data_IF_084934023271
#
_entry.id   IF_084934023271
#
_cell.length_a   1.000
_cell.length_b   1.000
_cell.length_c   1.000
_cell.angle_alpha   90.00
_cell.angle_beta   90.00
_cell.angle_gamma   90.00
#
_symmetry.space_group_name_H-M   'P 1'
#
loop_
_entity.id
_entity.type
_entity.pdbx_description
1 polymer ?
#
# COMPACT_ATOMS: atom_id res chain seq x y z
N UNK A 1 -8.13 2.10 -12.72
CA UNK A 1 -6.75 1.57 -13.62
C UNK A 1 -5.90 2.70 -13.82
N UNK A 2 -6.21 3.61 -15.14
CA UNK A 2 -5.51 4.48 -15.29
C UNK A 2 -5.51 5.68 -14.63
N UNK A 3 -6.47 6.04 -13.83
CA UNK A 3 -6.43 6.96 -12.63
C UNK A 3 -4.83 6.35 -12.02
N UNK A 4 -4.32 5.06 -11.41
CA UNK A 4 -3.56 5.11 -10.99
C UNK A 4 -1.85 5.32 -11.15
N UNK A 5 -1.89 5.61 -12.61
CA UNK A 5 -1.06 5.93 -13.74
C UNK A 5 -0.50 7.57 -13.51
N UNK A 6 -2.06 8.20 -13.73
CA UNK A 6 -1.50 9.40 -13.94
C UNK A 6 -1.19 10.00 -12.48
N UNK A 7 -1.83 9.20 -11.15
CA UNK A 7 -1.66 9.36 -9.60
C UNK A 7 0.18 9.04 -9.51
N UNK A 8 0.74 8.28 -10.17
CA UNK A 8 2.30 8.19 -9.88
C UNK A 8 2.85 8.90 -10.52
N UNK A 9 2.13 9.34 -12.26
CA UNK A 9 2.85 10.79 -12.93
C UNK A 9 2.94 11.53 -11.80
N UNK A 10 1.80 12.21 -11.21
CA UNK A 10 2.20 13.34 -10.72
C UNK A 10 2.89 12.93 -9.45
N UNK A 11 2.82 12.15 -8.36
CA UNK A 11 3.83 11.62 -7.42
C UNK A 11 5.32 12.25 -8.08
N UNK A 12 5.78 11.15 -9.04
CA UNK A 12 7.14 11.16 -9.32
C UNK A 12 7.23 12.83 -10.02
N UNK A 13 6.48 13.78 -10.73
CA UNK A 13 6.75 14.88 -11.15
C UNK A 13 6.64 15.81 -9.94
N UNK A 14 5.50 15.64 -8.83
CA UNK A 14 5.75 16.69 -7.70
C UNK A 14 7.27 16.24 -6.69
N UNK A 15 7.26 15.01 -6.59
CA UNK A 15 9.20 14.68 -6.21
C UNK A 15 10.06 15.23 -6.82
N UNK A 16 9.88 15.05 -8.60
CA UNK A 16 11.09 15.85 -8.88
C UNK A 16 11.58 17.44 -9.05
N UNK A 17 9.96 18.56 -8.98
CA UNK A 17 10.24 19.20 -9.25
C UNK A 17 10.16 20.65 -8.03
N UNK A 18 10.45 19.74 -6.76
CA UNK A 18 10.98 20.48 -5.07
C UNK A 18 10.65 19.52 -4.34
N UNK A 19 12.07 19.48 -3.72
CA UNK A 19 12.68 18.98 -2.45
C UNK A 19 12.02 19.23 -1.02
N UNK A 20 11.10 20.38 -0.99
CA UNK A 20 11.02 20.79 0.09
C UNK A 20 9.68 20.48 0.73
N UNK A 21 9.81 19.83 2.33
CA UNK A 21 9.09 18.65 2.69
C UNK A 21 7.87 18.76 2.97
N UNK A 22 6.97 19.46 2.24
CA UNK A 22 5.45 19.11 2.18
C UNK A 22 4.99 19.16 0.93
N UNK A 23 6.18 19.48 0.06
CA UNK A 23 5.75 19.04 -1.81
C UNK A 23 5.83 17.60 -1.53
N UNK A 24 7.30 16.59 -0.76
CA UNK A 24 7.14 15.48 -1.01
C UNK A 24 6.64 14.69 -0.32
N UNK A 25 5.93 15.12 1.09
CA UNK A 25 4.47 14.39 1.78
C UNK A 25 3.42 14.76 0.85
N UNK A 26 3.08 15.52 -0.17
CA UNK A 26 1.91 15.30 -1.06
C UNK A 26 2.40 14.35 -2.40
N UNK A 27 3.56 14.45 -2.44
CA UNK A 27 4.19 13.29 -3.65
C UNK A 27 3.62 11.93 -2.72
N UNK A 28 4.29 11.71 -1.53
CA UNK A 28 3.74 10.61 -0.91
C UNK A 28 2.60 10.27 -1.14
N UNK A 29 1.67 11.11 -0.35
CA UNK A 29 -0.21 10.82 -0.87
C UNK A 29 -0.43 10.17 -1.83
N UNK A 30 0.23 10.85 -3.14
CA UNK A 30 -0.20 10.69 -4.39
C UNK A 30 0.16 9.28 -4.79
N UNK A 31 1.32 8.94 -4.56
CA UNK A 31 1.67 8.02 -4.00
C UNK A 31 0.64 6.78 -4.40
N UNK A 32 0.29 7.36 -2.78
CA UNK A 32 -0.26 6.30 -1.85
C UNK A 32 -1.81 5.89 -2.35
N UNK A 33 -2.53 7.00 -2.87
CA UNK A 33 -3.41 6.77 -3.92
C UNK A 33 -3.02 6.12 -5.61
N UNK A 34 -2.15 6.18 -6.13
CA UNK A 34 -1.90 5.44 -7.05
C UNK A 34 -1.72 3.56 -6.61
N UNK A 35 -1.31 3.70 -5.42
CA UNK A 35 -1.12 2.02 -4.96
C UNK A 35 -1.85 1.41 -4.31
N UNK A 36 -3.53 1.92 -4.16
CA UNK A 36 -4.12 1.10 -4.14
C UNK A 36 -5.40 0.79 -4.75
N UNK A 37 -4.81 1.22 -6.19
CA UNK A 37 -5.59 0.69 -7.56
C UNK A 37 -4.16 0.08 -8.56
N UNK A 38 -2.80 0.11 -8.49
CA UNK A 38 -1.92 -0.13 -9.21
C UNK A 38 -1.97 -1.76 -9.31
N UNK A 39 -2.35 -2.23 -8.08
CA UNK A 39 -1.79 -3.99 -8.42
C UNK A 39 -2.63 -5.04 -9.35
N UNK A 40 -3.70 -4.23 -9.58
CA UNK A 40 -5.00 -4.48 -10.43
C UNK A 40 -4.20 -4.11 -12.04
N UNK A 41 -3.10 -3.16 -11.95
CA UNK A 41 -2.55 -3.47 -14.02
C UNK A 41 -2.77 -4.75 -14.58
N UNK A 42 -2.39 -5.70 -13.39
CA UNK A 42 -2.93 -7.11 -14.25
C UNK A 42 -3.75 -7.52 -14.64
N UNK A 43 -5.09 -6.74 -14.76
CA UNK A 43 -5.95 -7.26 -15.51
C UNK A 43 -6.12 -6.55 -16.97
N UNK A 44 -5.20 -5.69 -17.65
CA UNK A 44 -4.80 -4.88 -18.13
C UNK A 44 -3.35 -5.77 -18.95
N UNK A 45 -3.09 -7.03 -18.38
CA UNK A 45 -2.04 -7.79 -18.61
C UNK A 45 -2.36 -9.35 -19.36
N UNK A 46 -1.63 -10.09 -19.69
CA UNK A 46 -2.44 -11.77 -19.91
C UNK A 46 -1.69 -12.20 -19.00
N UNK A 47 -1.89 -12.16 -17.70
CA UNK A 47 -0.72 -12.20 -16.44
C UNK A 47 -1.76 -13.01 -15.51
N UNK A 48 -3.44 -12.50 -15.89
CA UNK A 48 -4.52 -13.12 -14.29
C UNK A 48 -4.38 -11.94 -13.22
N UNK A 49 -5.51 -11.84 -12.79
CA UNK A 49 -6.01 -10.72 -12.11
C UNK A 49 -5.54 -11.97 -10.67
N UNK A 50 -4.93 -10.91 -10.13
CA UNK A 50 -4.08 -11.12 -8.53
C UNK A 50 -2.71 -11.85 -8.59
N UNK A 51 -2.11 -11.25 -9.71
CA UNK A 51 -0.82 -11.77 -9.99
C UNK A 51 0.32 -11.58 -8.93
N UNK A 52 0.76 -12.72 -8.37
CA UNK A 52 1.78 -12.53 -7.55
C UNK A 52 3.23 -11.58 -7.71
N UNK A 53 3.47 -11.02 -9.26
CA UNK A 53 3.94 -10.03 -9.74
C UNK A 53 3.68 -8.98 -9.04
N UNK A 54 2.10 -8.18 -9.43
CA UNK A 54 1.54 -6.87 -8.91
C UNK A 54 1.33 -6.87 -7.88
N UNK A 55 0.69 -8.21 -7.38
CA UNK A 55 0.01 -8.56 -5.72
C UNK A 55 1.40 -8.96 -4.40
N UNK A 56 2.36 -7.85 -4.66
CA UNK A 56 3.50 -8.17 -4.10
C UNK A 56 4.22 -7.19 -4.03
N UNK A 57 5.55 -7.37 -3.30
CA UNK A 57 6.36 -5.88 -2.84
C UNK A 57 7.55 -5.54 -4.22
N UNK A 58 7.40 -6.45 -5.22
CA UNK A 58 7.74 -6.25 -6.26
C UNK A 58 7.85 -5.17 -7.12
N UNK A 59 6.56 -4.96 -7.15
CA UNK A 59 6.49 -3.47 -7.58
C UNK A 59 7.55 -2.07 -6.37
N UNK A 60 7.63 -2.55 -5.47
CA UNK A 60 7.90 -1.36 -4.49
C UNK A 60 9.48 -1.91 -4.67
N UNK A 61 10.17 -2.92 -4.73
CA UNK A 61 11.67 -3.68 -4.96
C UNK A 61 12.19 -2.80 -6.18
N UNK A 62 11.00 -3.06 -7.12
CA UNK A 62 11.64 -1.87 -8.23
C UNK A 62 11.68 -0.79 -8.10
N UNK A 63 10.83 0.05 -7.54
CA UNK A 63 10.88 1.17 -7.50
C UNK A 63 12.42 1.93 -6.22
N UNK A 64 12.66 0.91 -5.56
CA UNK A 64 14.11 0.98 -4.78
C UNK A 64 15.26 0.86 -5.24
N UNK A 65 15.24 1.10 -6.99
CA UNK A 65 16.28 1.75 -7.75
C UNK A 65 16.25 3.06 -7.40
N UNK A 66 15.67 3.85 -7.90
CA UNK A 66 15.44 4.96 -8.15
C UNK A 66 15.54 5.96 -6.75
N UNK A 67 16.69 6.23 -6.00
CA UNK A 67 17.05 6.35 -4.29
C UNK A 67 16.52 7.98 -4.30
N UNK A 68 16.16 8.42 -5.05
CA UNK A 68 15.62 10.07 -5.13
C UNK A 68 14.52 9.68 -5.21
N UNK A 69 13.83 8.71 -5.36
CA UNK A 69 11.89 8.83 -5.27
C UNK A 69 11.73 8.08 -4.14
N UNK A 70 12.24 7.98 -2.75
CA UNK A 70 12.13 7.59 -1.75
C UNK A 70 10.69 7.95 -1.28
N UNK A 71 10.23 9.52 -1.07
CA UNK A 71 8.97 9.53 -1.01
C UNK A 71 7.93 8.91 -1.73
N UNK A 72 7.90 9.01 -2.73
CA UNK A 72 6.67 8.05 -4.04
C UNK A 72 6.72 6.98 -3.07
N UNK A 73 8.01 6.17 -3.14
CA UNK A 73 7.90 4.70 -2.75
C UNK A 73 7.20 4.64 -1.72
N UNK A 74 7.48 5.33 -0.73
CA UNK A 74 7.05 5.12 1.08
C UNK A 74 5.04 5.47 0.28
N UNK A 75 4.83 5.84 0.05
CA UNK A 75 3.98 6.47 -0.59
C UNK A 75 2.94 4.69 -0.77
N UNK A 76 3.33 4.69 -2.21
CA UNK A 76 3.56 3.31 -2.81
C UNK A 76 3.16 2.27 -2.22
N UNK A 77 4.21 1.94 -1.35
CA UNK A 77 4.48 0.86 -0.73
C UNK A 77 3.17 0.77 0.71
N UNK A 78 2.79 1.79 0.88
CA UNK A 78 1.23 1.93 2.09
C UNK A 78 -0.16 1.74 1.23
N UNK A 79 0.14 2.41 0.11
CA UNK A 79 -1.07 2.18 -0.87
C UNK A 79 -1.30 0.49 -1.37
N UNK A 80 -0.21 0.41 -1.92
CA UNK A 80 -0.09 -1.47 -1.96
C UNK A 80 -0.84 -2.32 -1.06
N UNK A 81 0.05 -1.78 0.45
CA UNK A 81 -0.74 -2.35 1.08
C UNK A 81 -2.22 -2.45 1.97
N UNK A 82 -2.50 -1.05 1.69
CA UNK A 82 -4.01 -1.11 1.75
C UNK A 82 -5.14 -1.92 1.20
N UNK A 83 -4.48 -1.95 -0.41
CA UNK A 83 -4.82 -2.50 -1.27
C UNK A 83 -4.47 -4.67 -1.13
N UNK A 84 -3.73 -4.76 -1.32
CA UNK A 84 -3.35 -6.26 -0.58
C UNK A 84 -4.26 -6.62 0.67
N UNK A 85 -4.28 -5.66 1.72
CA UNK A 85 -5.04 -6.57 3.04
C UNK A 85 -6.52 -6.31 2.55
N UNK A 86 -7.31 -5.28 1.43
CA UNK A 86 -8.90 -5.81 1.18
C UNK A 86 -8.68 -7.09 0.47
N UNK A 87 -7.80 -7.24 -0.58
CA UNK A 87 -7.67 -8.55 -1.26
C UNK A 87 -7.51 -9.66 -0.50
N UNK A 88 -7.23 -9.09 1.25
CA UNK A 88 -6.85 -11.04 1.87
C UNK A 88 -8.24 -10.82 2.54
N UNK A 89 -9.97 -10.24 2.20
CA UNK A 89 -10.93 -10.80 2.94
C UNK A 89 -11.87 -10.52 1.58
N UNK A 90 -11.12 -11.39 0.58
CA UNK A 90 -12.88 -11.45 -0.46
C UNK A 90 -13.85 -13.02 -0.07
N UNK A 91 -15.22 -12.21 -0.99
CA UNK A 91 -16.20 -12.88 -0.21
C UNK A 91 -16.01 -14.44 -0.74
N UNK A 92 -15.27 -15.29 -1.60
CA UNK A 92 -14.90 -16.43 -2.12
C UNK A 92 -13.14 -16.28 -2.39
N UNK A 93 -12.16 -16.93 -1.37
CA UNK A 93 -11.01 -17.12 -2.25
C UNK A 93 -10.94 -18.38 -3.39
N UNK A 94 -11.54 -17.91 -4.96
CA UNK A 94 -12.02 -19.21 -5.15
C UNK A 94 -11.51 -18.55 -7.19
N UNK A 95 -11.14 -19.66 -7.87
CA UNK A 95 -10.88 -18.85 -9.47
C UNK A 95 -10.09 -17.79 -9.96
N UNK A 96 -10.97 -16.84 -10.25
CA UNK A 96 -10.24 -15.74 -10.32
C UNK A 96 -9.73 -14.83 -8.80
N UNK A 97 -10.04 -15.34 -7.87
CA UNK A 97 -9.98 -14.47 -6.64
C UNK A 97 -8.58 -15.10 -6.00
N UNK A 98 -8.14 -16.17 -6.18
CA UNK A 98 -6.78 -16.60 -5.94
C UNK A 98 -5.67 -16.07 -6.54
N UNK A 99 -4.53 -16.08 -5.77
CA UNK A 99 -3.34 -15.14 -6.60
C UNK A 99 -2.38 -16.43 -7.56
N UNK A 100 -2.43 -15.59 -9.19
CA UNK A 100 -2.05 -16.28 -10.17
C UNK A 100 -0.20 -16.56 -10.13
N UNK A 101 0.70 -17.28 -10.34
CA UNK A 101 1.92 -17.32 -10.78
C UNK A 101 2.11 -17.31 -12.17
N UNK A 102 2.23 -16.43 -12.54
CA UNK A 102 2.51 -16.25 -14.18
C UNK A 102 4.04 -17.33 -14.99
N UNK A 103 3.06 -18.00 -15.76
CA UNK A 103 3.28 -19.75 -16.31
C UNK A 103 3.23 -20.65 -15.72
N UNK A 104 2.79 -20.74 -13.93
CA UNK A 104 3.17 -21.34 -13.48
C UNK A 104 1.44 -22.30 -13.29
N UNK A 105 0.61 -21.70 -12.60
CA UNK A 105 -0.72 -21.93 -11.96
C UNK A 105 -1.12 -20.68 -10.99
N UNK A 106 -1.70 -21.19 -10.20
CA UNK A 106 -2.20 -20.55 -8.83
C UNK A 106 -1.97 -21.39 -7.83
N UNK A 107 -1.46 -20.25 -6.43
CA UNK A 107 -1.49 -20.79 -5.60
C UNK A 107 -2.59 -21.52 -4.59
N UNK A 108 -3.71 -21.51 -5.11
CA UNK A 108 -4.79 -22.24 -4.43
C UNK A 108 -5.21 -21.05 -3.07
N UNK A 109 -6.33 -21.89 -2.85
CA UNK A 109 -7.27 -20.61 -1.39
C UNK A 109 -6.39 -20.74 -0.31
N UNK A 110 -5.55 -21.38 -0.11
CA UNK A 110 -4.60 -21.10 1.43
C UNK A 110 -3.54 -20.62 1.04
N UNK A 111 -2.88 -20.47 0.05
CA UNK A 111 -1.66 -20.31 -0.62
C UNK A 111 -1.61 -18.59 -0.67
N UNK A 112 -2.85 -18.35 -1.14
CA UNK A 112 -3.46 -16.67 -1.78
C UNK A 112 -3.60 -16.09 -0.32
N UNK A 113 -4.61 -16.17 1.11
CA UNK A 113 -4.38 -15.75 1.77
C UNK A 113 -3.40 -15.70 2.78
N UNK A 114 -2.60 -16.50 2.82
CA UNK A 114 -0.94 -16.33 3.25
C UNK A 114 -0.01 -15.29 2.30
N UNK A 115 -0.39 -15.48 1.21
CA UNK A 115 0.85 -14.96 -0.23
C UNK A 115 -0.04 -12.54 0.64
N UNK A 116 -1.40 -12.82 -0.07
CA UNK A 116 -1.99 -11.44 0.19
C UNK A 116 -1.95 -11.01 1.67
N UNK A 117 -1.83 -11.62 2.80
CA UNK A 117 -1.66 -11.20 4.43
C UNK A 117 -0.10 -10.86 4.47
N UNK A 118 0.62 -11.93 3.52
CA UNK A 118 2.32 -11.54 4.04
C UNK A 118 2.30 -10.16 2.98
N UNK A 119 2.07 -10.33 2.70
CA UNK A 119 2.70 -9.06 1.62
C UNK A 119 2.00 -7.35 1.53
N UNK A 120 0.75 -7.58 2.08
CA UNK A 120 0.39 -6.37 2.88
C UNK A 120 1.04 -5.87 3.90
N UNK A 121 1.18 -6.82 4.51
CA UNK A 121 1.89 -6.55 6.12
C UNK A 121 2.99 -5.87 5.97
N UNK A 122 4.21 -6.62 4.61
CA UNK A 122 5.39 -6.24 4.36
C UNK A 122 4.96 -4.73 3.85
N UNK A 123 4.28 -4.76 2.94
CA UNK A 123 4.06 -3.62 2.34
C UNK A 123 3.66 -2.27 2.98
N UNK A 124 2.86 -2.11 4.27
CA UNK A 124 2.36 -1.36 5.11
C UNK A 124 3.93 -0.87 5.98
N UNK A 125 4.65 -1.88 6.40
CA UNK A 125 5.72 -1.89 7.26
C UNK A 125 6.46 -0.99 6.16
N UNK A 126 7.36 -1.40 5.36
CA UNK A 126 8.29 -1.13 4.53
C UNK A 126 8.17 0.82 4.23
N UNK A 127 6.51 0.55 3.85
CA UNK A 127 6.18 1.95 3.40
C UNK A 127 5.84 2.90 4.19
N UNK A 128 5.73 2.64 5.85
CA UNK A 128 6.01 3.16 7.19
C UNK A 128 7.44 3.61 7.54
N UNK A 129 8.57 2.75 7.61
CA UNK A 129 9.56 2.78 7.67
C UNK A 129 10.05 4.19 6.84
N UNK A 130 10.31 3.80 5.23
CA UNK A 130 10.14 4.82 3.95
C UNK A 130 9.92 6.27 4.60
N UNK A 131 8.41 6.43 4.89
CA UNK A 131 7.80 7.21 5.03
C UNK A 131 8.71 7.72 5.96
N UNK A 132 9.06 7.48 7.62
CA UNK A 132 9.33 8.16 8.65
C UNK A 132 11.17 8.48 8.52
N UNK A 133 12.15 7.45 7.20
CA UNK A 133 13.07 7.75 7.12
C UNK A 133 12.98 8.96 5.82
N UNK A 134 11.91 9.38 5.13
CA UNK A 134 12.20 10.34 4.12
C UNK A 134 11.88 11.20 4.32
N UNK A 135 11.16 11.82 5.45
CA UNK A 135 10.89 13.35 5.67
C UNK A 135 11.14 13.57 6.85
N UNK A 136 11.01 14.84 7.11
CA UNK A 136 10.63 15.58 8.54
C UNK A 136 9.63 15.00 9.35
N UNK A 137 9.81 15.01 11.18
CA UNK A 137 8.95 14.58 11.26
C UNK A 137 7.15 15.27 11.45
N UNK A 138 6.88 16.32 11.00
CA UNK A 138 5.98 17.53 10.87
C UNK A 138 5.01 16.60 9.55
N UNK A 139 5.95 16.73 8.27
CA UNK A 139 5.89 16.35 7.06
C UNK A 139 5.43 14.63 7.06
N UNK A 140 6.00 14.25 7.54
CA UNK A 140 5.78 12.65 8.08
C UNK A 140 4.34 12.52 8.51
N UNK A 141 3.87 12.93 9.23
CA UNK A 141 2.93 12.97 10.49
C UNK A 141 1.71 13.17 9.41
N UNK A 142 1.78 14.25 9.12
CA UNK A 142 0.90 15.11 8.32
C UNK A 142 0.40 14.32 6.93
N UNK A 143 1.48 13.61 6.14
CA UNK A 143 1.27 12.77 5.32
C UNK A 143 0.88 11.21 5.45
N UNK A 144 1.14 11.03 6.92
CA UNK A 144 0.73 9.43 7.04
C UNK A 144 -0.89 9.73 7.56
N UNK A 145 -1.26 10.78 8.56
CA UNK A 145 -2.38 11.23 8.31
C UNK A 145 -3.26 11.46 7.44
N UNK A 146 -2.89 11.64 6.42
CA UNK A 146 -3.68 12.10 4.78
C UNK A 146 -3.82 10.41 4.18
N UNK A 147 -2.99 9.75 4.51
CA UNK A 147 -2.67 8.35 3.93
C UNK A 147 -3.81 7.45 4.93
N UNK A 148 -4.02 7.64 6.11
CA UNK A 148 -5.11 6.97 7.06
C UNK A 148 -6.11 7.65 6.36
N UNK A 149 -6.42 8.98 5.86
CA UNK A 149 -7.73 9.41 5.48
C UNK A 149 -7.81 8.90 4.21
N UNK A 150 -7.33 8.70 3.20
CA UNK A 150 -6.78 7.87 1.99
C UNK A 150 -7.02 6.51 2.23
N UNK A 151 -6.99 5.85 3.18
CA UNK A 151 -7.08 4.33 3.47
C UNK A 151 -8.17 4.17 3.98
N UNK A 152 -8.80 5.03 4.73
CA UNK A 152 -10.79 4.60 5.16
C UNK A 152 -10.90 5.05 4.23
N UNK A 153 -11.26 5.67 3.55
CA UNK A 153 -12.26 6.24 2.42
C UNK A 153 -12.14 4.86 0.91
N UNK A 154 -10.48 4.45 1.24
CA UNK A 154 -10.71 3.34 0.04
C UNK A 154 -11.39 2.04 0.27
N UNK A 155 -10.73 1.95 1.77
CA UNK A 155 -11.73 0.56 2.40
C UNK A 155 -12.91 0.62 2.48
N UNK A 156 -13.88 1.39 3.00
CA UNK A 156 -14.95 1.80 3.09
C UNK A 156 -16.29 1.29 1.42
N UNK A 157 -15.28 1.89 0.92
CA UNK A 157 -16.06 1.45 -0.63
C UNK A 157 -15.02 0.26 -1.29
N UNK A 158 -13.93 -0.87 -0.73
CA UNK A 158 -13.58 -1.38 -1.38
C UNK A 158 -14.12 -3.19 -0.74
N UNK A 159 -14.36 -3.77 -1.68
CA UNK A 159 -14.90 -5.49 -0.87
C UNK A 159 -14.05 -5.69 -0.36
N UNK A 160 -14.14 -6.55 0.93
CA UNK A 160 -13.13 -6.84 2.08
C UNK A 160 -12.60 -6.18 2.74
N UNK A 161 -12.84 -4.50 2.93
CA UNK A 161 -12.28 -3.45 3.13
C UNK A 161 -12.79 -2.93 4.06
N UNK A 162 -14.03 -4.15 4.43
CA UNK A 162 -14.45 -3.51 6.67
C UNK A 162 -13.55 -4.24 7.51
N UNK A 163 -13.16 -6.04 7.27
CA UNK A 163 -12.42 -6.81 7.86
C UNK A 163 -10.83 -6.16 7.90
N UNK A 164 -10.39 -5.53 6.95
CA UNK A 164 -8.90 -4.97 6.94
C UNK A 164 -9.14 -3.89 7.62
N UNK A 165 -10.06 -2.63 7.55
CA UNK A 165 -9.99 -1.40 8.50
C UNK A 165 -10.43 -1.86 9.94
N UNK A 166 -10.86 -3.25 10.27
CA UNK A 166 -11.08 -3.38 11.68
C UNK A 166 -9.94 -3.97 12.05
N UNK A 167 -8.68 -4.57 11.31
CA UNK A 167 -7.63 -5.31 11.48
C UNK A 167 -6.85 -3.77 11.96
N UNK A 168 -6.83 -2.68 10.95
CA UNK A 168 -5.78 -2.00 10.80
C UNK A 168 -5.77 -0.59 12.15
N UNK A 169 -7.74 -0.71 12.56
CA UNK A 169 -8.20 -0.13 14.01
C UNK A 169 -7.20 -0.62 14.96
N UNK A 170 -7.67 -2.16 15.33
CA UNK A 170 -7.01 -2.61 16.31
C UNK A 170 -5.46 -2.73 16.28
N UNK A 171 -4.98 -2.46 15.58
CA UNK A 171 -3.24 -2.40 15.75
C UNK A 171 -3.07 -1.15 16.32
N UNK A 172 -3.62 0.13 15.54
CA UNK A 172 -3.78 1.43 15.59
C UNK A 172 -4.20 2.11 17.44
N UNK A 173 -4.90 1.13 17.58
CA UNK A 173 -5.32 1.26 19.28
C UNK A 173 -4.34 0.64 20.02
N UNK A 174 -3.77 -0.63 19.95
CA UNK A 174 -2.76 -1.31 20.34
C UNK A 174 -1.44 -0.17 20.66
N UNK A 175 -1.36 0.21 19.40
CA UNK A 175 0.12 1.15 19.09
C UNK A 175 -0.10 2.45 20.25
N UNK A 176 -1.51 2.77 20.32
CA UNK A 176 -1.61 4.01 20.79
C UNK A 176 -1.62 3.69 22.48
N UNK A 177 -2.50 2.39 22.85
CA UNK A 177 -2.29 2.16 24.28
C UNK A 177 -1.31 1.64 25.03
N UNK A 178 -0.40 1.03 24.46
CA UNK A 178 1.34 0.94 24.62
C UNK A 178 1.92 1.99 24.82
N UNK A 179 2.16 3.19 23.48
CA UNK A 179 2.50 4.46 23.90
C UNK A 179 1.98 5.53 25.33
N UNK A 180 1.19 5.27 25.47
CA UNK A 180 0.60 5.93 26.94
C UNK A 180 0.88 5.33 28.30
N UNK A 181 1.33 4.08 27.98
CA UNK A 181 1.51 3.80 29.17
C UNK A 181 3.19 3.38 29.24
N UNK A 182 4.02 4.58 28.27
CA UNK A 182 5.66 4.11 28.19
C UNK A 182 5.63 5.68 28.84
N UNK A 183 4.44 6.56 28.30
CA UNK A 183 5.12 8.46 28.96
C UNK A 183 4.66 8.22 30.27
N UNK A 184 3.66 6.96 31.09
CA UNK A 184 3.71 7.45 32.43
C UNK A 184 4.42 6.47 33.88
N UNK A 185 5.53 6.30 32.99
CA UNK A 185 6.64 4.75 34.20
C UNK A 185 8.08 5.91 33.42
#
# INVERSE_FOLDING_TARGET
MLASLLWLVAAIVLADRSQRPFVQAAAVVAAGIAGTTLPDLDLLLPIGHRSALTHSLLPLALACFARHWRPVMAGLAIGIGLHLAADSFPNAMRGYATVKLPGIGSLGTTGSYVWLGMQALAATLAGSVLLAAALPVRAALLAAAALVLVGIAYLFATDGGWPALAVYAAFGWLAIRRGAGRASG
#
